data_IF_972560111301
#
_entry.id   IF_972560111301
#
_cell.length_a   1.000
_cell.length_b   1.000
_cell.length_c   1.000
_cell.angle_alpha   90.00
_cell.angle_beta   90.00
_cell.angle_gamma   90.00
#
_symmetry.space_group_name_H-M   'P 1'
#
loop_
_entity.id
_entity.type
_entity.pdbx_description
1 polymer ?
#
# COMPACT_ATOMS: atom_id res chain seq x y z
N UNK A 1 9.15 -7.57 -1.92
CA UNK A 1 10.09 -7.04 -2.46
C UNK A 1 11.14 -8.72 -3.14
N UNK A 2 11.40 -9.15 -2.14
CA UNK A 2 12.58 -10.13 -2.05
C UNK A 2 11.66 -10.96 -3.71
N UNK A 3 10.22 -11.62 -3.16
CA UNK A 3 9.53 -12.62 -4.36
C UNK A 3 9.43 -11.57 -5.91
N UNK A 4 8.97 -10.45 -5.54
CA UNK A 4 8.72 -9.48 -6.73
C UNK A 4 9.64 -9.21 -7.23
N UNK A 5 10.79 -9.38 -6.70
CA UNK A 5 12.76 -9.49 -7.41
C UNK A 5 12.63 -10.17 -8.44
N UNK A 6 11.83 -11.53 -8.08
CA UNK A 6 11.96 -12.60 -8.17
C UNK A 6 10.95 -13.07 -9.36
N UNK A 7 10.01 -12.51 -10.13
CA UNK A 7 8.96 -12.20 -10.51
C UNK A 7 7.81 -13.62 -10.23
N UNK A 8 7.80 -13.68 -9.04
CA UNK A 8 6.81 -14.52 -8.04
C UNK A 8 5.86 -13.59 -7.33
N UNK A 9 4.71 -12.96 -7.94
CA UNK A 9 3.89 -12.58 -7.03
C UNK A 9 2.96 -13.05 -6.91
N UNK A 10 2.48 -13.82 -7.21
CA UNK A 10 1.45 -14.94 -6.91
C UNK A 10 1.14 -15.59 -5.49
N UNK A 11 2.60 -15.76 -4.66
CA UNK A 11 2.73 -16.17 -3.61
C UNK A 11 2.34 -15.09 -2.44
N UNK A 12 2.97 -13.77 -3.05
CA UNK A 12 2.67 -12.55 -2.29
C UNK A 12 0.87 -12.05 -2.72
N UNK A 13 0.46 -12.43 -3.57
CA UNK A 13 -0.74 -11.81 -3.26
C UNK A 13 -1.96 -12.99 -2.43
N UNK A 14 -1.30 -13.98 -3.01
CA UNK A 14 -2.07 -14.98 -1.96
C UNK A 14 -2.06 -14.86 -0.34
N UNK A 15 -1.03 -14.29 0.01
CA UNK A 15 -0.45 -14.10 1.47
C UNK A 15 -1.31 -12.77 1.81
N UNK A 16 -1.00 -11.65 1.42
CA UNK A 16 -1.64 -10.22 1.29
C UNK A 16 -3.09 -10.56 1.63
N UNK A 17 -3.86 -11.89 0.49
CA UNK A 17 -5.29 -11.49 0.80
C UNK A 17 -5.89 -12.80 1.70
N UNK A 18 -4.70 -13.70 2.33
CA UNK A 18 -5.58 -14.35 3.40
C UNK A 18 -4.97 -13.34 4.73
N UNK A 19 -4.36 -12.24 4.84
CA UNK A 19 -4.10 -11.52 5.83
C UNK A 19 -5.14 -10.58 5.56
N UNK A 20 -5.66 -10.20 4.20
CA UNK A 20 -6.53 -8.77 4.42
C UNK A 20 -8.27 -10.00 5.03
N UNK A 21 -8.56 -11.27 5.20
CA UNK A 21 -9.21 -11.97 5.23
C UNK A 21 -9.35 -12.37 6.93
N UNK A 22 -8.17 -12.32 7.32
CA UNK A 22 -7.92 -12.28 8.73
C UNK A 22 -8.04 -11.19 9.79
N UNK A 23 -7.24 -10.23 9.06
CA UNK A 23 -7.54 -9.10 9.52
C UNK A 23 -8.92 -8.64 10.74
N UNK A 24 -10.09 -8.28 9.53
CA UNK A 24 -10.91 -8.58 9.72
C UNK A 24 -11.72 -9.04 10.95
N UNK A 25 -11.91 -10.41 10.52
CA UNK A 25 -11.82 -11.01 12.54
C UNK A 25 -11.08 -10.56 13.79
N UNK A 26 -9.75 -9.98 13.14
CA UNK A 26 -8.83 -10.12 14.29
C UNK A 26 -9.53 -8.40 14.98
N UNK A 27 -9.94 -7.70 13.66
CA UNK A 27 -10.40 -6.19 14.13
C UNK A 27 -11.50 -6.20 14.97
N UNK A 28 -12.26 -7.09 14.46
CA UNK A 28 -14.14 -7.38 15.45
C UNK A 28 -13.44 -7.72 16.42
N UNK A 29 -12.42 -8.66 17.07
CA UNK A 29 -12.21 -9.65 18.34
C UNK A 29 -11.50 -8.15 19.05
N UNK A 30 -10.54 -7.70 19.07
CA UNK A 30 -10.07 -7.28 19.66
C UNK A 30 -10.55 -5.07 20.09
N UNK A 31 -11.05 -4.71 18.27
CA UNK A 31 -11.95 -3.16 19.05
C UNK A 31 -13.15 -3.39 19.97
N UNK A 32 -14.05 -4.63 19.38
CA UNK A 32 -15.51 -4.57 20.32
C UNK A 32 -14.76 -5.51 21.64
N UNK A 33 -14.04 -6.10 21.60
CA UNK A 33 -13.61 -6.80 22.62
C UNK A 33 -15.16 -8.27 23.34
N UNK A 34 -14.54 -8.77 21.65
CA UNK A 34 -15.02 -10.20 21.66
C UNK A 34 -14.33 -11.21 22.30
N UNK A 35 -15.21 -12.58 22.56
CA UNK A 35 -13.95 -13.57 23.42
C UNK A 35 -13.58 -13.60 24.79
N UNK A 36 -13.92 -12.69 25.48
CA UNK A 36 -13.80 -12.23 26.58
C UNK A 36 -12.49 -11.14 27.05
N UNK A 37 -12.31 -10.35 25.84
CA UNK A 37 -11.43 -9.42 26.19
C UNK A 37 -12.40 -7.87 26.06
N UNK A 38 -11.28 -7.08 27.07
CA UNK A 38 -12.21 -6.08 27.20
C UNK A 38 -12.06 -5.17 25.86
N UNK A 39 -12.74 -3.89 25.71
CA UNK A 39 -13.07 -3.16 24.39
C UNK A 39 -12.23 -2.40 24.07
N UNK A 40 -10.68 -2.56 23.48
CA UNK A 40 -9.66 -1.79 22.93
C UNK A 40 -9.66 -0.58 22.13
N UNK A 41 -10.66 -0.73 21.68
CA UNK A 41 -10.62 0.34 20.49
C UNK A 41 -9.35 0.58 19.44
N UNK A 42 -9.04 2.21 19.27
CA UNK A 42 -7.52 1.86 18.51
C UNK A 42 -6.70 1.54 18.71
N UNK A 43 -6.42 0.96 19.68
CA UNK A 43 -5.36 0.23 20.53
C UNK A 43 -5.61 -1.19 20.34
N UNK A 44 -7.01 -1.84 20.15
CA UNK A 44 -6.94 -3.31 19.66
C UNK A 44 -6.79 -3.21 17.83
N UNK A 45 -7.07 -2.17 17.73
CA UNK A 45 -6.79 -2.31 15.53
C UNK A 45 -5.06 -2.50 15.33
N UNK A 46 -4.39 -1.23 16.33
CA UNK A 46 -3.12 -1.64 16.45
C UNK A 46 -2.65 -3.28 16.70
N UNK A 47 -2.96 -4.01 17.74
CA UNK A 47 -2.70 -5.27 18.08
C UNK A 47 -2.82 -6.43 16.80
N UNK A 48 -4.32 -5.98 16.19
CA UNK A 48 -4.98 -6.73 15.05
C UNK A 48 -3.80 -6.57 13.91
N UNK A 49 -3.36 -5.37 13.65
CA UNK A 49 -2.50 -5.23 12.54
C UNK A 49 -1.15 -5.81 13.05
N UNK A 50 -0.86 -5.86 13.76
CA UNK A 50 0.30 -6.39 14.04
C UNK A 50 0.32 -7.89 14.12
N UNK A 51 -0.47 -8.54 14.67
CA UNK A 51 -0.39 -10.27 14.43
C UNK A 51 -0.63 -9.99 13.13
N UNK A 52 -1.21 -9.70 11.98
CA UNK A 52 -1.83 -10.03 11.09
C UNK A 52 -0.45 -9.78 10.12
N UNK A 53 0.76 -8.77 10.63
CA UNK A 53 2.21 -8.68 9.75
C UNK A 53 3.20 -9.74 10.22
N UNK A 54 2.96 -10.27 11.76
CA UNK A 54 3.65 -11.60 12.14
C UNK A 54 3.32 -12.96 11.22
N UNK A 55 2.05 -13.07 11.33
CA UNK A 55 1.62 -14.02 10.77
C UNK A 55 1.85 -13.95 8.48
N UNK A 56 1.64 -12.65 8.53
CA UNK A 56 2.17 -13.04 6.72
C UNK A 56 3.68 -13.16 6.56
N UNK A 57 4.45 -12.80 7.26
CA UNK A 57 6.34 -12.82 7.56
C UNK A 57 6.46 -14.14 7.97
N UNK A 58 5.34 -14.67 8.77
CA UNK A 58 6.20 -16.58 9.00
C UNK A 58 5.41 -17.21 8.00
N UNK A 59 4.27 -16.81 7.32
CA UNK A 59 3.58 -17.33 6.39
C UNK A 59 4.88 -17.72 5.42
N UNK A 60 4.99 -15.96 4.60
CA UNK A 60 6.14 -15.61 3.68
C UNK A 60 7.26 -16.57 3.92
N UNK A 61 7.89 -16.92 5.25
CA UNK A 61 9.20 -17.35 5.33
C UNK A 61 8.87 -18.92 4.88
N UNK A 62 7.78 -19.51 5.51
CA UNK A 62 7.54 -20.84 4.92
C UNK A 62 7.20 -21.16 3.65
N UNK A 63 6.47 -20.45 2.54
CA UNK A 63 6.88 -20.09 1.56
C UNK A 63 8.25 -20.35 0.79
N UNK A 64 9.23 -19.61 1.23
CA UNK A 64 9.97 -19.56 0.77
C UNK A 64 11.62 -20.70 1.04
N UNK A 65 11.16 -21.45 2.01
CA UNK A 65 11.47 -22.68 2.34
C UNK A 65 10.91 -23.94 2.11
N UNK A 66 9.41 -23.65 1.28
CA UNK A 66 9.06 -25.21 0.79
C UNK A 66 8.69 -25.01 -0.75
N UNK A 67 8.54 -24.26 -1.13
CA UNK A 67 8.26 -23.68 -2.98
C UNK A 67 9.96 -23.98 -3.69
N UNK A 68 10.26 -24.88 -4.53
CA UNK A 68 10.95 -25.02 -5.38
C UNK A 68 11.45 -23.92 -6.11
N UNK A 69 10.63 -23.13 -6.66
CA UNK A 69 10.86 -21.65 -7.20
C UNK A 69 12.46 -21.30 -6.50
N UNK A 70 12.50 -20.75 -5.13
CA UNK A 70 12.95 -20.45 -4.45
C UNK A 70 14.31 -20.68 -3.96
N UNK A 71 14.42 -22.33 -4.17
CA UNK A 71 15.46 -23.29 -3.81
C UNK A 71 16.48 -22.59 -4.57
N UNK A 72 17.12 -22.14 -5.51
CA UNK A 72 18.02 -22.18 -6.45
C UNK A 72 18.81 -20.93 -6.32
N UNK A 73 17.95 -19.71 -4.91
CA UNK A 73 18.57 -18.68 -4.37
C UNK A 73 19.42 -19.36 -2.79
N UNK A 74 19.11 -20.52 -2.75
CA UNK A 74 19.08 -20.49 -0.90
C UNK A 74 19.69 -19.98 -0.33
N UNK A 75 18.63 -18.87 -0.03
CA UNK A 75 18.70 -17.36 1.19
C UNK A 75 19.18 -17.52 2.27
N UNK A 76 18.81 -18.83 2.90
CA UNK A 76 19.06 -18.91 4.44
C UNK A 76 20.18 -19.97 4.28
N UNK A 77 21.29 -20.20 3.22
CA UNK A 77 22.13 -21.34 3.38
C UNK A 77 23.33 -20.83 3.62
N UNK A 78 23.55 -19.48 3.42
CA UNK A 78 24.69 -19.03 3.93
C UNK A 78 24.54 -17.32 4.10
N UNK A 79 24.84 -17.20 5.28
CA UNK A 79 24.97 -16.09 6.04
C UNK A 79 26.06 -15.27 5.60
N UNK A 80 26.95 -14.65 4.19
CA UNK A 80 27.92 -13.71 4.05
C UNK A 80 27.37 -12.47 4.42
N UNK A 81 29.10 -12.42 5.15
CA UNK A 81 29.09 -10.89 5.59
C UNK A 81 29.06 -9.75 4.83
N UNK A 82 27.60 -8.67 4.86
CA UNK A 82 27.19 -7.67 4.13
C UNK A 82 28.49 -6.89 3.45
N UNK A 83 28.91 -6.73 2.20
CA UNK A 83 29.66 -6.23 1.55
C UNK A 83 29.53 -4.50 0.66
N UNK A 84 30.47 -4.12 1.82
CA UNK A 84 30.41 -2.61 1.84
C UNK A 84 29.91 -1.61 0.70
N UNK A 85 30.19 -1.96 -0.39
CA UNK A 85 29.97 -1.82 -1.94
C UNK A 85 28.60 -2.17 -2.39
N UNK A 86 28.08 -2.89 -1.94
CA UNK A 86 26.69 -2.97 -2.70
C UNK A 86 25.55 -2.69 -1.31
N UNK A 87 26.15 -2.76 -0.09
CA UNK A 87 25.02 -1.68 0.60
C UNK A 87 25.25 -0.16 0.81
N UNK A 88 26.78 0.13 0.10
CA UNK A 88 26.35 1.51 -0.33
C UNK A 88 25.11 1.73 -1.60
N UNK A 89 25.40 1.04 -2.67
CA UNK A 89 25.35 1.22 -3.93
C UNK A 89 22.89 1.09 -3.48
N UNK A 90 22.77 0.37 -2.30
CA UNK A 90 21.53 0.10 -1.70
C UNK A 90 21.05 1.23 -0.88
N UNK A 91 22.01 1.69 0.09
CA UNK A 91 21.30 3.18 0.40
C UNK A 91 21.49 4.45 -0.75
N UNK A 92 22.32 4.41 -1.84
CA UNK A 92 22.44 5.36 -2.49
C UNK A 92 21.13 5.16 -3.60
N UNK A 93 20.53 4.08 -3.21
CA UNK A 93 19.45 4.25 -4.21
C UNK A 93 18.07 4.47 -3.19
N UNK A 94 18.05 3.94 -2.26
CA UNK A 94 16.99 3.60 -1.52
C UNK A 94 16.66 4.97 -0.48
N UNK A 95 17.71 5.99 -0.50
CA UNK A 95 17.75 7.21 0.54
C UNK A 95 16.71 8.25 -0.19
N UNK A 96 16.85 8.88 -1.92
CA UNK A 96 16.24 9.17 -2.42
C UNK A 96 14.59 9.00 -2.38
N UNK A 97 14.16 7.99 -2.58
CA UNK A 97 12.86 6.60 -2.96
C UNK A 97 12.22 7.19 -0.89
N UNK A 98 13.09 6.79 -0.12
CA UNK A 98 12.38 6.80 1.31
C UNK A 98 12.48 8.48 1.42
N UNK A 99 13.37 9.36 1.49
CA UNK A 99 12.85 10.48 1.76
C UNK A 99 12.00 11.28 0.58
N UNK A 100 11.98 10.47 -0.77
CA UNK A 100 10.44 11.33 -1.34
C UNK A 100 9.01 10.90 -0.41
N UNK A 101 9.28 9.17 -0.19
CA UNK A 101 7.68 8.90 0.87
C UNK A 101 7.54 9.32 1.88
N UNK A 102 8.66 10.38 2.54
CA UNK A 102 8.50 10.88 3.93
C UNK A 102 8.28 12.59 3.86
N UNK A 103 8.55 12.91 2.36
CA UNK A 103 7.97 13.92 2.44
C UNK A 103 6.51 14.57 1.61
N UNK A 104 5.81 13.14 1.20
CA UNK A 104 4.81 12.54 0.96
C UNK A 104 3.92 12.43 2.07
N UNK A 105 4.56 11.44 3.23
CA UNK A 105 3.65 10.99 4.30
C UNK A 105 3.60 12.40 5.23
N UNK A 106 4.54 13.28 5.09
CA UNK A 106 4.61 14.64 6.19
C UNK A 106 3.50 15.71 5.75
N UNK A 107 3.68 15.70 4.70
CA UNK A 107 2.32 16.50 3.57
C UNK A 107 1.09 15.98 4.12
N UNK A 108 0.88 14.48 3.75
CA UNK A 108 -0.61 14.64 4.47
C UNK A 108 -0.84 14.81 6.07
N UNK A 109 -0.24 14.70 6.90
CA UNK A 109 -0.22 14.61 8.11
C UNK A 109 -0.09 15.77 8.48
N UNK A 110 0.73 17.01 7.96
CA UNK A 110 0.86 18.45 8.28
C UNK A 110 -0.31 19.27 7.80
N UNK A 111 -0.88 18.44 6.69
CA UNK A 111 -2.55 19.04 6.66
C UNK A 111 -3.41 18.75 7.46
N UNK A 112 -3.62 17.48 8.09
CA UNK A 112 -4.46 16.50 8.96
C UNK A 112 -4.49 17.82 10.08
N UNK A 113 -3.05 17.99 10.32
CA UNK A 113 -3.19 18.87 11.85
C UNK A 113 -3.48 20.16 11.50
N UNK A 114 -2.77 20.74 10.53
CA UNK A 114 -3.83 22.09 10.09
C UNK A 114 -4.98 21.94 9.90
N UNK A 115 -5.73 20.92 9.78
CA UNK A 115 -7.28 21.00 9.13
C UNK A 115 -7.79 20.62 10.88
N UNK A 116 -7.27 19.86 11.82
CA UNK A 116 -7.41 19.79 12.98
C UNK A 116 -8.26 21.04 14.33
N UNK A 117 -7.44 21.77 13.46
CA UNK A 117 -7.82 23.23 13.81
C UNK A 117 -8.89 23.71 13.94
N UNK A 118 -9.56 23.33 12.75
CA UNK A 118 -10.45 24.11 11.97
C UNK A 118 -12.06 23.60 12.15
N UNK A 119 -12.28 22.54 13.48
CA UNK A 119 -13.33 21.89 13.52
C UNK A 119 -14.00 20.57 13.09
N UNK A 120 -14.45 19.74 14.10
CA UNK A 120 -14.89 18.67 13.81
C UNK A 120 -15.43 18.41 12.43
N UNK A 121 -16.26 18.70 11.89
CA UNK A 121 -17.30 18.74 11.16
C UNK A 121 -15.96 18.53 9.11
N UNK A 122 -15.23 19.56 9.92
CA UNK A 122 -14.27 19.83 8.90
C UNK A 122 -13.16 18.97 8.88
N UNK A 123 -12.39 18.23 9.86
CA UNK A 123 -11.96 16.70 9.93
C UNK A 123 -12.74 15.42 9.45
N UNK A 124 -13.78 15.65 9.63
CA UNK A 124 -14.59 14.48 9.31
C UNK A 124 -14.88 14.31 7.78
N UNK A 125 -15.40 15.65 7.15
CA UNK A 125 -15.24 15.48 5.78
C UNK A 125 -13.83 15.31 4.91
N UNK A 126 -13.05 15.93 5.73
CA UNK A 126 -11.17 15.46 5.33
C UNK A 126 -11.15 13.93 5.47
N UNK A 127 -11.30 13.28 6.87
CA UNK A 127 -10.90 12.12 6.64
C UNK A 127 -12.16 11.45 5.41
N UNK A 128 -13.13 11.91 5.20
CA UNK A 128 -13.96 11.38 4.34
C UNK A 128 -13.21 11.22 3.07
N UNK A 129 -12.79 12.66 2.34
CA UNK A 129 -12.31 13.04 1.10
C UNK A 129 -10.85 11.90 1.25
N UNK A 130 -9.91 12.14 1.90
CA UNK A 130 -8.44 10.94 1.62
C UNK A 130 -8.90 9.74 1.81
N UNK A 131 -9.59 9.26 2.72
CA UNK A 131 -10.35 7.78 2.05
C UNK A 131 -10.78 7.45 0.60
N UNK A 132 -11.79 7.75 -0.21
CA UNK A 132 -11.66 7.91 -1.33
C UNK A 132 -10.98 7.83 -1.98
N UNK A 133 -10.08 8.78 -1.86
CA UNK A 133 -8.94 9.11 -2.44
C UNK A 133 -7.99 7.92 -3.10
N UNK A 134 -8.08 7.75 -1.34
CA UNK A 134 -6.67 6.92 -1.68
C UNK A 134 -6.95 5.05 -2.05
N UNK A 135 -8.56 5.05 -2.43
CA UNK A 135 -8.76 4.04 -2.66
C UNK A 135 -8.33 4.14 -4.18
N UNK A 136 -8.73 5.26 -4.94
CA UNK A 136 -8.91 5.24 -6.11
C UNK A 136 -7.05 5.49 -6.35
N UNK A 137 -6.26 6.12 -5.69
CA UNK A 137 -4.78 6.27 -5.78
C UNK A 137 -4.31 4.65 -5.59
N UNK A 138 -5.29 3.61 -5.07
CA UNK A 138 -4.05 2.33 -4.93
C UNK A 138 -4.17 1.90 -6.50
N UNK A 139 -4.90 2.19 -7.63
CA UNK A 139 -5.02 1.57 -8.83
C UNK A 139 -3.33 2.60 -9.37
N UNK A 140 -3.65 3.38 -9.32
CA UNK A 140 -2.19 4.10 -10.31
C UNK A 140 -0.57 3.40 -10.10
N UNK A 141 -0.78 3.48 -8.26
CA UNK A 141 -0.17 3.18 -7.43
C UNK A 141 0.54 1.72 -7.76
N UNK A 142 -0.39 0.90 -7.54
CA UNK A 142 0.06 -0.65 -7.65
C UNK A 142 0.72 -0.84 -9.22
N UNK A 143 -0.23 -0.31 -10.19
CA UNK A 143 0.82 -0.25 -11.97
C UNK A 143 1.99 0.10 -11.45
N UNK A 144 2.49 1.34 -10.58
CA UNK A 144 3.34 1.87 -10.74
C UNK A 144 4.70 0.71 -10.08
N UNK A 145 4.17 0.21 -8.82
CA UNK A 145 4.93 -0.52 -8.12
C UNK A 145 5.66 -1.93 -8.94
N UNK A 146 4.21 -2.60 -9.82
CA UNK A 146 4.54 -3.59 -10.55
C UNK A 146 5.42 -3.34 -12.05
N UNK A 147 5.25 -2.09 -12.49
CA UNK A 147 6.28 -1.47 -13.55
C UNK A 147 7.52 -1.61 -12.98
N UNK A 148 8.11 -1.06 -11.69
CA UNK A 148 9.17 -0.78 -11.29
C UNK A 148 10.11 -1.99 -10.98
N UNK A 149 9.30 -2.90 -11.24
CA UNK A 149 9.61 -4.13 -10.74
C UNK A 149 10.11 -4.98 -11.74
N UNK A 150 9.38 -5.28 -12.95
CA UNK A 150 8.95 -5.57 -14.15
C UNK A 150 10.61 -4.77 -15.20
N UNK A 151 10.31 -3.39 -14.96
CA UNK A 151 11.51 -2.91 -15.72
C UNK A 151 12.90 -3.34 -15.04
N UNK A 152 12.93 -3.09 -14.17
CA UNK A 152 14.22 -3.32 -12.80
C UNK A 152 14.79 -5.04 -13.34
N UNK A 153 14.03 -5.42 -13.22
CA UNK A 153 14.44 -6.89 -14.04
C UNK A 153 14.61 -7.31 -15.38
N UNK A 154 13.93 -6.45 -16.52
CA UNK A 154 14.85 -6.57 -17.82
C UNK A 154 15.62 -5.73 -18.42
N UNK A 155 15.75 -4.36 -17.72
CA UNK A 155 17.16 -3.92 -17.19
C UNK A 155 18.24 -4.81 -16.73
N UNK A 156 18.25 -5.42 -15.92
CA UNK A 156 18.99 -6.24 -14.97
C UNK A 156 19.54 -7.64 -15.95
N UNK A 157 18.21 -7.94 -17.14
CA UNK A 157 18.93 -8.68 -18.09
C UNK A 157 19.75 -7.99 -19.28
N UNK A 158 19.79 -7.36 -19.43
CA UNK A 158 20.28 -6.04 -20.34
C UNK A 158 19.84 -5.76 -21.75
N UNK A 159 17.95 -6.46 -20.99
CA UNK A 159 17.00 -6.15 -22.46
C UNK A 159 16.78 -4.99 -22.51
N UNK A 160 17.45 -3.56 -22.81
CA UNK A 160 16.82 -2.09 -23.00
C UNK A 160 16.16 -2.43 -23.41
N UNK A 161 15.63 -2.57 -25.11
CA UNK A 161 14.38 -2.77 -25.90
C UNK A 161 13.02 -2.49 -25.19
N UNK A 162 13.26 -3.83 -24.14
CA UNK A 162 11.93 -4.57 -23.51
C UNK A 162 11.94 -3.69 -22.47
N UNK A 163 12.65 -3.09 -21.92
CA UNK A 163 12.59 -2.35 -20.68
C UNK A 163 12.20 -0.71 -21.26
N UNK A 164 12.59 -0.35 -22.36
CA UNK A 164 12.10 0.85 -23.15
C UNK A 164 10.57 0.55 -23.48
N UNK A 165 10.26 -0.58 -24.28
CA UNK A 165 8.09 -0.55 -24.27
C UNK A 165 7.80 -1.03 -23.53
N UNK A 166 8.29 -2.03 -21.92
CA UNK A 166 7.23 -1.79 -21.16
C UNK A 166 7.62 -0.36 -20.27
N UNK A 167 7.92 0.21 -20.08
CA UNK A 167 8.10 1.74 -19.53
C UNK A 167 7.21 2.78 -20.67
N UNK A 168 6.78 2.43 -21.78
CA UNK A 168 6.15 3.23 -22.58
C UNK A 168 4.79 2.91 -22.39
N UNK A 169 4.31 1.28 -22.41
CA UNK A 169 3.05 0.63 -22.33
C UNK A 169 2.75 0.58 -20.62
N UNK A 170 3.33 0.80 -19.46
CA UNK A 170 2.83 1.58 -18.11
C UNK A 170 2.36 2.89 -18.27
N UNK A 171 3.44 3.99 -18.90
CA UNK A 171 2.85 5.33 -19.03
C UNK A 171 1.50 5.11 -19.46
N UNK A 172 1.50 4.55 -20.51
CA UNK A 172 -0.13 4.75 -20.94
C UNK A 172 -1.04 4.30 -20.40
N UNK A 173 -1.07 2.92 -19.45
CA UNK A 173 -1.68 1.86 -18.60
C UNK A 173 -1.96 3.26 -17.38
N UNK A 174 -1.25 4.02 -16.87
CA UNK A 174 -1.41 4.41 -15.78
C UNK A 174 -2.41 6.37 -16.40
N UNK A 175 -1.90 6.46 -17.20
CA UNK A 175 -2.72 7.42 -17.45
C UNK A 175 -3.93 7.38 -18.23
N UNK A 176 -4.45 6.14 -19.00
CA UNK A 176 -5.55 5.69 -18.99
C UNK A 176 -6.13 5.44 -17.52
N UNK A 177 -5.58 4.97 -16.51
CA UNK A 177 -5.96 4.43 -15.35
C UNK A 177 -6.66 5.85 -14.71
N UNK A 178 -5.95 6.88 -14.39
CA UNK A 178 -5.85 7.85 -13.90
C UNK A 178 -7.32 9.10 -14.50
N UNK A 179 -7.34 8.79 -16.45
CA UNK A 179 -8.59 9.18 -17.19
C UNK A 179 -9.44 8.43 -16.13
N UNK A 180 -9.65 7.08 -16.12
CA UNK A 180 -10.90 6.49 -15.56
C UNK A 180 -11.31 6.67 -14.23
N UNK A 181 -10.30 6.91 -13.11
CA UNK A 181 -10.42 7.34 -11.82
C UNK A 181 -10.97 8.97 -11.52
N UNK A 182 -10.65 9.34 -12.39
CA UNK A 182 -10.61 11.02 -12.47
C UNK A 182 -12.55 10.92 -12.70
N UNK A 183 -13.07 10.01 -13.76
CA UNK A 183 -14.52 10.09 -14.37
C UNK A 183 -14.84 9.67 -13.27
N UNK A 184 -14.70 8.51 -12.73
CA UNK A 184 -15.38 7.80 -11.45
C UNK A 184 -15.32 8.53 -10.23
N UNK A 185 -14.21 9.06 -10.40
CA UNK A 185 -14.60 10.24 -8.97
C UNK A 185 -15.38 11.41 -9.02
N UNK A 186 -15.64 11.96 -10.57
CA UNK A 186 -16.75 13.06 -10.92
C UNK A 186 -17.98 12.76 -10.70
N UNK A 187 -18.61 11.08 -11.07
CA UNK A 187 -19.44 11.14 -11.48
C UNK A 187 -20.23 10.37 -10.15
N UNK A 188 -19.35 9.70 -9.22
CA UNK A 188 -19.83 9.03 -8.27
C UNK A 188 -19.57 9.39 -6.77
N UNK A 189 -19.17 10.76 -6.89
CA UNK A 189 -18.79 11.85 -5.58
C UNK A 189 -19.57 11.62 -4.70
N UNK A 190 -20.79 12.43 -5.09
CA UNK A 190 -22.08 12.33 -4.15
C UNK A 190 -22.69 11.06 -3.66
N UNK A 191 -22.86 9.58 -3.92
CA UNK A 191 -22.80 8.43 -3.99
C UNK A 191 -21.90 8.02 -2.92
N UNK A 192 -20.54 8.11 -3.11
CA UNK A 192 -19.29 7.40 -2.23
C UNK A 192 -19.19 8.39 -1.04
N UNK A 193 -19.24 9.64 -1.29
CA UNK A 193 -19.49 10.41 0.65
C UNK A 193 -20.87 9.98 0.74
N UNK A 194 -21.99 9.78 0.51
CA UNK A 194 -22.64 9.54 1.06
C UNK A 194 -22.78 8.04 2.16
N UNK A 195 -22.11 7.42 1.31
CA UNK A 195 -21.80 5.80 1.93
C UNK A 195 -20.77 5.96 3.01
N UNK A 196 -20.28 6.91 3.56
CA UNK A 196 -19.22 7.07 4.88
C UNK A 196 -19.94 8.08 5.87
N UNK A 197 -20.91 8.97 5.14
CA UNK A 197 -21.07 9.73 6.59
C UNK A 197 -22.80 10.00 6.42
N UNK A 198 -23.80 10.10 7.48
CA UNK A 198 -24.91 10.78 7.34
C UNK A 198 -25.39 12.21 7.78
N UNK A 199 -23.94 12.89 7.87
CA UNK A 199 -24.48 14.45 8.39
C UNK A 199 -23.85 15.13 6.83
N UNK A 200 -25.08 15.86 6.82
CA UNK A 200 -25.24 16.83 5.94
C UNK A 200 -24.27 18.01 5.33
N UNK A 201 -23.84 18.04 6.63
CA UNK A 201 -22.52 19.30 6.41
C UNK A 201 -21.23 18.92 6.43
N UNK A 202 -20.82 17.55 6.71
CA UNK A 202 -20.00 16.58 6.45
C UNK A 202 -20.07 16.22 5.02
N UNK A 203 -20.74 15.95 4.05
CA UNK A 203 -21.21 15.65 3.13
C UNK A 203 -21.10 16.89 2.15
N UNK A 204 -21.67 18.00 2.52
CA UNK A 204 -21.39 19.31 1.45
C UNK A 204 -19.91 19.30 1.39
N UNK A 205 -19.09 19.67 2.23
CA UNK A 205 -17.22 19.88 2.60
C UNK A 205 -16.93 18.89 1.76
N UNK A 206 -17.17 17.51 1.80
CA UNK A 206 -16.25 16.33 1.45
C UNK A 206 -16.70 16.77 -0.11
N UNK A 207 -17.72 16.60 -0.71
CA UNK A 207 -18.19 16.94 -1.86
C UNK A 207 -17.05 17.70 -2.43
N UNK A 208 -16.76 18.58 -1.79
CA UNK A 208 -16.20 20.05 -2.48
C UNK A 208 -14.58 19.89 -2.54
N UNK A 209 -14.20 18.85 -1.42
CA UNK A 209 -12.85 18.74 -1.07
C UNK A 209 -12.30 17.50 -2.57
N UNK A 210 -13.45 16.77 -3.08
CA UNK A 210 -13.00 16.09 -4.40
C UNK A 210 -12.89 16.58 -5.73
N UNK A 211 -13.16 18.07 -5.71
CA UNK A 211 -12.97 18.86 -7.10
C UNK A 211 -11.31 19.22 -6.87
#
# INVERSE_FOLDING_TARGET
CYSEGMGLTLPVFWIAFIGMLLNIPLDIIFVYGYLGLPPMGGVGCGIATSINVIVGMVILIIVILRKQDYASTKLFSRFSKPNKKTTLEALKLGFPIGFGLFVELSMFSGAALIIGSLGAAVVGAHTVAINIASVFFMLPLSIGLAAATRIGNLVGESNVLQAQYASYVTVLVCFLGACINTLCILLLRDGLVSLYSNDIEVIAIAVNLLF
#
